data_IF_523812991273
#
_entry.id   IF_523812991273
#
_cell.length_a   1.000
_cell.length_b   1.000
_cell.length_c   1.000
_cell.angle_alpha   90.00
_cell.angle_beta   90.00
_cell.angle_gamma   90.00
#
_symmetry.space_group_name_H-M   'P 1'
#
loop_
_entity.id
_entity.type
_entity.pdbx_description
1 polymer ?
#
# COMPACT_ATOMS: atom_id res chain seq x y z
N UNK A 1 15.35 -10.08 5.37
CA UNK A 1 14.58 -10.33 6.61
C UNK A 1 14.40 -8.50 6.57
N UNK A 2 12.92 -8.24 7.16
CA UNK A 2 13.23 -6.45 7.20
C UNK A 2 13.50 -6.40 8.46
N UNK A 3 14.30 -5.00 9.06
CA UNK A 3 14.46 -5.03 10.26
C UNK A 3 13.50 -4.19 10.65
N UNK A 4 12.49 -4.24 11.82
CA UNK A 4 12.11 -3.12 12.69
C UNK A 4 12.76 -2.16 12.98
N UNK A 5 12.14 -0.95 12.66
CA UNK A 5 13.09 0.54 12.87
C UNK A 5 13.66 0.93 11.55
N UNK A 6 13.89 0.05 10.69
CA UNK A 6 14.76 0.96 9.89
C UNK A 6 13.93 1.37 8.92
N UNK A 7 14.31 2.77 8.36
CA UNK A 7 13.20 3.12 7.18
C UNK A 7 14.19 3.24 6.26
N UNK A 8 13.55 2.57 5.04
CA UNK A 8 14.01 2.25 3.78
C UNK A 8 12.89 2.21 2.83
N UNK A 9 13.44 3.81 1.92
CA UNK A 9 12.32 3.27 0.71
C UNK A 9 12.69 2.10 -0.10
N UNK A 10 11.76 1.21 -0.28
CA UNK A 10 12.17 0.30 -1.25
C UNK A 10 11.31 -0.30 -2.70
N UNK A 11 10.64 1.52 -2.96
CA UNK A 11 9.92 1.35 -3.65
C UNK A 11 10.27 2.61 -4.73
N UNK A 12 9.85 2.80 -6.26
CA UNK A 12 9.54 3.79 -6.82
C UNK A 12 8.18 4.37 -7.60
N UNK A 13 8.07 5.07 -8.12
CA UNK A 13 7.03 5.37 -8.87
C UNK A 13 7.18 5.25 -10.47
N UNK A 14 6.51 4.27 -11.20
CA UNK A 14 6.56 4.96 -12.27
C UNK A 14 5.49 4.43 -13.20
N UNK A 15 5.12 4.51 -15.16
CA UNK A 15 3.94 4.38 -15.60
C UNK A 15 3.98 2.93 -15.32
N UNK A 16 2.48 2.88 -15.15
CA UNK A 16 2.50 1.21 -14.80
C UNK A 16 1.60 0.34 -16.30
N UNK A 17 1.36 -0.38 -16.68
CA UNK A 17 0.93 -1.45 -17.60
C UNK A 17 -0.97 -1.42 -17.08
N UNK A 18 -1.25 -1.43 -15.59
CA UNK A 18 -2.50 -1.53 -15.28
C UNK A 18 -3.19 -0.07 -15.13
N UNK A 19 -2.82 1.05 -15.11
CA UNK A 19 -3.16 2.45 -15.14
C UNK A 19 -2.63 3.43 -14.66
N UNK A 20 -2.26 4.61 -15.40
CA UNK A 20 -1.30 5.30 -15.40
C UNK A 20 -0.01 5.19 -15.08
N UNK A 21 0.04 5.46 -13.72
CA UNK A 21 1.50 5.24 -12.94
C UNK A 21 0.87 4.59 -11.50
N UNK A 22 2.00 4.02 -11.15
CA UNK A 22 1.99 2.59 -10.04
C UNK A 22 3.58 2.85 -9.40
N UNK A 23 3.06 1.94 -8.29
CA UNK A 23 4.35 1.91 -7.05
C UNK A 23 5.09 0.26 -7.71
N UNK A 24 6.37 0.51 -7.59
CA UNK A 24 7.46 -0.96 -8.35
C UNK A 24 8.23 -1.13 -7.32
N UNK A 25 8.37 -2.04 -6.99
CA UNK A 25 9.77 -2.26 -6.37
C UNK A 25 11.19 -1.97 -6.81
N UNK A 26 11.98 -1.50 -6.05
CA UNK A 26 13.29 -0.53 -6.30
C UNK A 26 14.46 -1.72 -5.93
N UNK A 27 13.60 -2.40 -5.16
CA UNK A 27 14.93 -3.86 -4.51
C UNK A 27 13.93 -4.97 -4.30
N UNK A 28 14.60 -6.52 -3.80
CA UNK A 28 13.85 -7.27 -3.76
C UNK A 28 12.86 -7.20 -2.68
N UNK A 29 12.24 -7.47 -2.25
CA UNK A 29 11.56 -7.38 -1.32
C UNK A 29 10.94 -8.70 -0.93
N UNK A 30 11.69 -9.30 0.34
CA UNK A 30 11.28 -10.55 0.94
C UNK A 30 9.48 -10.85 1.66
N UNK A 31 9.18 -11.75 1.24
CA UNK A 31 7.51 -12.25 1.69
C UNK A 31 7.54 -11.64 3.12
N UNK A 32 6.23 -10.99 3.47
CA UNK A 32 6.05 -10.38 5.32
C UNK A 32 7.11 -9.31 5.38
N UNK A 33 7.62 -8.93 4.38
CA UNK A 33 8.19 -7.36 4.83
C UNK A 33 7.19 -6.70 4.60
N UNK A 34 7.54 -5.16 5.78
CA UNK A 34 6.71 -4.01 5.72
C UNK A 34 7.37 -3.73 4.45
N UNK A 35 6.72 -3.13 3.87
CA UNK A 35 7.06 -2.22 2.60
C UNK A 35 7.10 -0.63 2.96
N UNK A 36 6.16 -0.22 3.87
CA UNK A 36 6.28 1.45 4.21
C UNK A 36 4.47 1.58 4.31
N UNK A 37 4.37 2.81 5.23
CA UNK A 37 3.03 3.58 5.86
C UNK A 37 2.46 3.73 4.12
N UNK A 38 1.28 3.55 4.29
CA UNK A 38 0.38 3.52 3.34
C UNK A 38 -0.54 5.13 3.58
N UNK A 39 -1.77 4.80 4.47
CA UNK A 39 -2.20 5.69 5.26
C UNK A 39 -2.15 5.97 6.51
N UNK A 40 -2.84 6.93 7.68
CA UNK A 40 -3.25 7.20 8.51
C UNK A 40 -4.49 6.73 9.18
N UNK A 41 -5.02 6.43 10.63
CA UNK A 41 -6.51 6.12 10.65
C UNK A 41 -6.81 7.19 11.49
N UNK A 42 -7.50 8.02 11.60
CA UNK A 42 -7.57 9.40 12.49
C UNK A 42 -8.77 9.06 13.02
N UNK A 43 -9.61 8.32 12.92
CA UNK A 43 -11.04 8.02 13.48
C UNK A 43 -11.72 6.57 13.41
N UNK A 44 -12.72 7.04 13.82
CA UNK A 44 -13.97 5.56 13.59
C UNK A 44 -15.34 5.95 13.43
N UNK A 45 -16.03 5.47 12.31
CA UNK A 45 -17.28 5.55 12.65
C UNK A 45 -18.44 4.03 11.61
N UNK A 46 -19.12 4.29 12.64
CA UNK A 46 -19.75 3.31 12.12
C UNK A 46 -18.64 2.40 11.86
N UNK A 47 -18.59 1.25 12.45
CA UNK A 47 -17.27 0.45 12.47
C UNK A 47 -16.22 0.13 11.41
N UNK A 48 -16.35 1.51 10.78
CA UNK A 48 -15.29 2.04 9.45
C UNK A 48 -14.45 2.53 10.38
N UNK A 49 -13.25 2.51 9.76
CA UNK A 49 -11.92 3.35 10.14
C UNK A 49 -12.13 4.82 8.90
N UNK A 50 -11.71 5.64 9.35
CA UNK A 50 -11.47 6.85 8.56
C UNK A 50 -9.85 7.45 8.12
N UNK A 51 -10.10 7.46 6.66
CA UNK A 51 -8.54 7.42 6.62
C UNK A 51 -7.96 8.96 7.01
N UNK A 52 -6.74 9.34 7.39
CA UNK A 52 -6.29 10.77 7.40
C UNK A 52 -5.07 11.10 6.04
N UNK A 53 -4.47 11.60 6.84
CA UNK A 53 -3.20 11.31 5.61
C UNK A 53 -2.57 10.29 4.62
N UNK A 54 -2.66 10.31 3.60
CA UNK A 54 -1.97 9.52 2.53
C UNK A 54 -0.88 9.49 1.77
N UNK A 55 -0.10 8.53 1.96
CA UNK A 55 1.16 8.62 1.17
C UNK A 55 1.32 8.34 -0.45
N UNK A 56 2.85 8.43 -0.52
CA UNK A 56 2.66 8.45 -2.28
C UNK A 56 2.56 6.98 -2.21
N UNK A 57 2.88 5.98 -1.35
CA UNK A 57 2.89 4.13 -1.43
C UNK A 57 1.31 4.47 -1.47
N UNK A 58 0.48 4.98 -0.57
CA UNK A 58 -1.00 4.77 -0.91
C UNK A 58 -1.61 5.63 -1.32
N UNK A 59 -1.04 6.24 -2.07
CA UNK A 59 -2.13 7.47 -3.24
C UNK A 59 -1.52 6.78 -4.65
N UNK A 60 -0.81 6.44 -5.05
CA UNK A 60 -0.50 5.62 -5.81
C UNK A 60 -0.20 4.10 -6.41
N UNK A 61 -0.54 3.56 -5.44
CA UNK A 61 -0.59 1.97 -6.03
C UNK A 61 -1.84 1.63 -6.57
N UNK A 62 -1.97 0.53 -7.51
CA UNK A 62 -2.89 0.16 -8.66
C UNK A 62 -3.73 -1.07 -7.47
N UNK A 63 -4.53 -1.71 -8.31
CA UNK A 63 -5.35 -2.58 -7.47
C UNK A 63 -4.99 -3.95 -8.24
N UNK A 64 -4.94 -4.58 -8.04
CA UNK A 64 -4.89 -6.29 -8.42
C UNK A 64 -5.92 -7.24 -7.90
N UNK A 65 -5.89 -8.26 -8.78
CA UNK A 65 -6.78 -9.38 -7.93
C UNK A 65 -6.08 -10.35 -7.43
N UNK A 66 -4.83 -10.36 -8.31
CA UNK A 66 -3.74 -11.13 -7.49
C UNK A 66 -2.29 -10.18 -7.22
N UNK A 67 -2.37 -9.57 -5.73
CA UNK A 67 -1.91 -8.55 -5.59
C UNK A 67 -0.53 -9.14 -4.77
N UNK A 68 0.37 -8.71 -5.14
CA UNK A 68 1.78 -8.38 -4.15
C UNK A 68 1.70 -8.01 -2.88
N UNK A 69 1.15 -7.19 -2.35
CA UNK A 69 1.03 -6.71 -1.00
C UNK A 69 -0.27 -6.36 -0.56
N UNK A 70 -0.34 -6.58 0.81
CA UNK A 70 -1.87 -6.16 1.60
C UNK A 70 -1.74 -5.33 2.71
N UNK A 71 -2.76 -4.52 3.33
CA UNK A 71 -2.52 -3.52 4.52
C UNK A 71 -2.74 -4.07 5.51
N UNK A 72 -2.07 -3.76 6.49
CA UNK A 72 -2.20 -3.97 7.96
C UNK A 72 -2.36 -2.61 8.43
N UNK A 73 -2.84 -2.69 9.44
CA UNK A 73 -2.80 -1.92 10.66
C UNK A 73 -2.15 -2.17 12.14
N UNK A 74 -1.19 -1.01 11.88
CA UNK A 74 -0.09 -1.10 13.22
C UNK A 74 -0.68 0.38 14.08
N UNK A 75 -0.90 0.74 15.50
CA UNK A 75 -0.89 1.78 15.76
C UNK A 75 -1.59 3.22 15.28
N UNK A 76 -2.17 2.92 14.51
CA UNK A 76 -3.76 3.61 14.05
C UNK A 76 -2.71 4.43 12.43
N UNK A 77 -2.16 3.36 11.93
CA UNK A 77 -1.47 3.35 10.53
C UNK A 77 -1.48 2.33 9.47
N UNK A 78 -2.18 2.90 8.66
CA UNK A 78 -2.39 1.36 7.48
C UNK A 78 -0.56 1.06 6.66
N UNK A 79 -0.06 0.35 7.20
CA UNK A 79 1.04 -0.06 6.42
C UNK A 79 0.89 -1.03 5.04
N UNK A 80 1.54 -1.23 3.75
CA UNK A 80 1.47 -2.28 2.92
C UNK A 80 2.71 -3.75 3.34
N UNK A 81 2.39 -4.78 3.38
CA UNK A 81 3.17 -5.90 3.53
C UNK A 81 3.49 -6.52 2.56
N UNK A 82 4.58 -6.93 2.15
CA UNK A 82 4.33 -7.79 1.18
C UNK A 82 3.80 -9.29 1.46
N UNK A 83 3.15 -9.92 0.80
CA UNK A 83 2.44 -11.48 0.70
C UNK A 83 3.13 -12.31 -0.48
N UNK A 84 4.14 -11.80 -0.73
CA UNK A 84 4.92 -12.92 -1.51
C UNK A 84 6.55 -12.05 -1.83
N UNK A 85 7.29 -12.85 -2.52
CA UNK A 85 8.70 -11.98 -2.93
C UNK A 85 8.40 -11.24 -3.81
N UNK A 86 9.00 -9.91 -3.94
CA UNK A 86 8.79 -8.97 -4.87
C UNK A 86 10.32 -8.95 -5.27
N UNK A 87 9.83 -9.13 -6.46
CA UNK A 87 11.37 -8.72 -7.67
C UNK A 87 11.61 -7.72 -8.01
N UNK A 88 12.98 -6.91 -8.06
CA UNK A 88 12.51 -6.03 -8.22
C UNK A 88 12.14 -5.49 -9.71
N UNK A 89 11.73 -4.09 -10.15
CA UNK A 89 10.61 -3.92 -11.06
C UNK A 89 9.44 -4.75 -11.17
N UNK A 90 9.15 -5.67 -10.12
CA UNK A 90 7.98 -5.84 -10.10
C UNK A 90 6.65 -4.58 -9.06
N UNK A 91 5.57 -4.45 -9.58
CA UNK A 91 4.73 -3.90 -9.23
C UNK A 91 3.98 -4.32 -7.97
N UNK A 92 3.98 -3.47 -6.90
CA UNK A 92 3.29 -3.38 -5.55
C UNK A 92 1.88 -2.78 -5.87
N UNK A 93 1.00 -4.02 -5.58
CA UNK A 93 -0.32 -3.64 -5.79
C UNK A 93 -1.15 -4.45 -4.50
N UNK A 94 -2.55 -4.21 -4.28
CA UNK A 94 -3.04 -4.45 -2.99
C UNK A 94 -4.74 -4.46 -3.96
N UNK A 95 -5.30 -5.94 -3.18
CA UNK A 95 -6.66 -6.08 -3.55
C UNK A 95 -7.33 -4.77 -2.65
N UNK A 96 -8.28 -4.03 -3.58
CA UNK A 96 -8.96 -2.76 -3.46
C UNK A 96 -9.90 -2.95 -2.38
N UNK A 97 -10.29 -4.44 -2.63
CA UNK A 97 -11.69 -4.90 -1.94
C UNK A 97 -11.22 -5.41 -0.48
N UNK A 98 -9.78 -5.29 0.04
CA UNK A 98 -9.40 -5.69 1.69
C UNK A 98 -9.18 -4.35 2.29
N UNK A 99 -10.01 -3.31 1.41
CA UNK A 99 -10.38 -1.58 2.52
C UNK A 99 -11.89 -1.50 2.55
N UNK A 100 -12.75 -2.63 2.53
CA UNK A 100 -13.93 -2.55 2.71
C UNK A 100 -14.47 -1.95 4.48
N UNK A 101 -13.34 -2.18 5.01
CA UNK A 101 -13.81 -1.33 6.48
C UNK A 101 -13.38 -0.18 6.48
N UNK A 102 -12.22 0.10 5.55
CA UNK A 102 -12.05 1.75 5.62
C UNK A 102 -13.03 2.79 4.91
N UNK A 103 -13.13 3.81 5.43
CA UNK A 103 -13.71 4.53 4.85
C UNK A 103 -13.26 5.89 4.43
N UNK A 104 -13.50 7.00 4.01
CA UNK A 104 -13.26 8.49 3.63
C UNK A 104 -12.07 8.31 3.34
N UNK A 105 -11.34 6.63 2.78
CA UNK A 105 -10.22 7.38 1.76
C UNK A 105 -10.51 8.19 0.33
N UNK A 106 -9.77 8.92 0.42
CA UNK A 106 -10.22 10.32 -1.05
C UNK A 106 -8.92 9.55 -1.41
N UNK A 107 -10.21 9.29 -2.59
CA UNK A 107 -9.33 8.22 -3.74
C UNK A 107 -9.29 9.62 -4.83
N UNK A 108 -8.10 9.52 -5.32
CA UNK A 108 -7.46 10.70 -6.09
C UNK A 108 -8.28 10.22 -7.48
N UNK A 109 -9.62 10.75 -7.77
CA UNK A 109 -10.64 11.11 -8.72
C UNK A 109 -10.56 9.28 -9.52
N UNK A 110 -10.29 9.36 -10.58
CA UNK A 110 -10.51 8.15 -11.41
C UNK A 110 -9.22 6.97 -11.04
N UNK A 111 -8.45 7.54 -9.93
CA UNK A 111 -7.14 6.49 -9.72
C UNK A 111 -7.81 5.01 -9.18
N UNK A 112 -9.03 4.88 -8.35
CA UNK A 112 -8.88 3.70 -8.24
C UNK A 112 -10.63 3.12 -8.31
#
# INVERSE_FOLDING_TARGET
>A
MCKAGEIKIMFEVKDSSIEGQGVFASENIKKNCVIGPAYEIIGEVNDKYIAGDITILGLMHNHSNTPTARPEMYNNTIYFEAIKNIKVGEEITCDYNEYNNVTNIERPLDKW
#
